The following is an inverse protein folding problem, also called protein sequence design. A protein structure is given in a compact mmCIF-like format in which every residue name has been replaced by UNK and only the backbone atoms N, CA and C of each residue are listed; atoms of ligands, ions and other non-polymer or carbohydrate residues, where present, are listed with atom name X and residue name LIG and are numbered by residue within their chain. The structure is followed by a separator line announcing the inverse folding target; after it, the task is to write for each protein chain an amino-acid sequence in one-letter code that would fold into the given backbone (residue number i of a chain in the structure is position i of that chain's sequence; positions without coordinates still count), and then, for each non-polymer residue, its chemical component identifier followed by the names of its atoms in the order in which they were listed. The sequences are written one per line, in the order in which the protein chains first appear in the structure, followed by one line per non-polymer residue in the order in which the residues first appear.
data_IF_888927830585
#
_entry.id   IF_888927830585
#
_cell.length_a   1.000
_cell.length_b   1.000
_cell.length_c   1.000
_cell.angle_alpha   90.00
_cell.angle_beta   90.00
_cell.angle_gamma   90.00
#
_symmetry.space_group_name_H-M   'P 1'
#
loop_
_entity.id
_entity.type
_entity.pdbx_description
1 polymer ?
#
# COMPACT_ATOMS: atom_id res chain seq x y z
N UNK A 1 -4.11 2.01 -9.73
CA UNK A 1 -4.20 0.94 -9.43
C UNK A 1 -5.66 0.57 -8.86
N UNK A 2 -6.58 -0.23 -9.23
CA UNK A 2 -7.89 -0.35 -9.02
C UNK A 2 -7.93 -0.69 -6.83
N UNK A 3 -8.82 -0.32 -6.60
CA UNK A 3 -9.32 -0.64 -5.36
C UNK A 3 -9.28 -1.99 -4.44
N UNK A 4 -9.64 -2.43 -5.69
CA UNK A 4 -9.87 -4.41 -5.35
C UNK A 4 -8.41 -4.87 -5.28
N UNK A 5 -7.53 -4.14 -6.07
CA UNK A 5 -6.28 -4.75 -5.80
C UNK A 5 -5.88 -4.67 -4.98
N UNK A 6 -5.70 -3.62 -3.77
CA UNK A 6 -5.25 -2.80 -2.53
C UNK A 6 -5.77 -4.00 -1.66
N UNK A 7 -6.71 -4.21 -1.55
CA UNK A 7 -7.49 -4.85 -0.52
C UNK A 7 -7.23 -6.81 -0.91
N UNK A 8 -6.74 -7.06 -2.49
CA UNK A 8 -6.30 -8.52 -2.54
C UNK A 8 -5.05 -8.70 -2.01
N UNK A 9 -4.12 -7.84 -2.09
CA UNK A 9 -2.74 -7.91 -1.59
C UNK A 9 -2.78 -7.74 -0.21
N UNK A 10 -3.23 -6.74 0.58
CA UNK A 10 -3.66 -7.11 1.75
C UNK A 10 -4.09 -8.49 2.57
N UNK A 11 -5.30 -8.83 1.65
CA UNK A 11 -5.61 -10.09 2.09
C UNK A 11 -4.76 -11.22 2.02
N UNK A 12 -3.89 -11.30 0.93
CA UNK A 12 -2.82 -12.25 0.41
C UNK A 12 -1.95 -12.11 1.81
N UNK A 13 -1.20 -10.52 1.92
CA UNK A 13 -0.21 -10.93 2.75
C UNK A 13 -1.02 -11.20 4.14
N UNK A 14 -2.02 -11.31 5.09
CA UNK A 14 -2.37 -11.73 6.19
C UNK A 14 -2.77 -13.29 6.19
N UNK A 15 -2.84 -13.52 4.79
CA UNK A 15 -3.11 -15.20 4.79
C UNK A 15 -1.70 -15.98 4.72
N UNK A 16 -0.19 -15.23 3.84
CA UNK A 16 0.71 -16.05 4.07
C UNK A 16 1.34 -15.80 5.68
N UNK A 17 1.09 -14.40 6.27
CA UNK A 17 1.90 -14.38 7.72
C UNK A 17 1.18 -15.04 8.53
N UNK A 18 -0.31 -15.50 8.44
CA UNK A 18 -1.17 -16.35 8.97
C UNK A 18 -0.18 -17.96 9.23
N UNK A 19 -0.16 -18.39 7.45
CA UNK A 19 0.40 -19.33 7.36
C UNK A 19 1.41 -20.07 7.83
N UNK A 20 2.58 -18.58 7.53
CA UNK A 20 3.99 -18.61 7.86
C UNK A 20 4.08 -18.62 9.59
N UNK A 21 3.07 -18.33 9.90
CA UNK A 21 3.67 -18.14 11.76
C UNK A 21 2.90 -19.75 11.90
N UNK A 22 2.10 -20.21 11.51
CA UNK A 22 0.92 -21.79 11.73
C UNK A 22 2.39 -22.88 11.42
N UNK A 23 3.21 -22.44 10.26
CA UNK A 23 4.13 -23.82 9.47
C UNK A 23 5.42 -23.23 9.77
N UNK A 24 5.48 -22.36 11.12
CA UNK A 24 7.07 -21.88 11.60
C UNK A 24 8.03 -21.43 10.10
N UNK A 25 7.35 -20.81 9.02
CA UNK A 25 7.83 -20.76 7.68
C UNK A 25 8.17 -19.22 7.72
N UNK A 26 9.51 -19.08 7.98
CA UNK A 26 9.95 -17.61 7.85
C UNK A 26 9.93 -16.98 6.58
N UNK A 27 9.92 -17.59 5.51
CA UNK A 27 9.61 -16.80 4.49
C UNK A 27 8.13 -16.49 4.28
N UNK A 28 7.54 -17.09 4.31
CA UNK A 28 5.95 -16.57 4.74
C UNK A 28 5.35 -15.50 5.18
N UNK A 29 6.19 -15.61 5.77
CA UNK A 29 5.94 -14.21 7.11
C UNK A 29 6.38 -13.15 6.90
N UNK A 30 7.70 -13.03 6.06
CA UNK A 30 8.70 -11.92 5.74
C UNK A 30 7.56 -11.42 4.29
N UNK A 31 7.39 -12.47 3.23
CA UNK A 31 6.48 -11.57 2.40
C UNK A 31 5.30 -10.92 2.70
N UNK A 32 4.30 -11.97 3.72
CA UNK A 32 3.09 -11.58 4.21
C UNK A 32 3.79 -9.86 5.29
N UNK A 33 4.36 -9.81 5.32
CA UNK A 33 4.73 -8.71 6.39
C UNK A 33 5.65 -7.25 5.14
N UNK A 34 6.55 -7.81 4.05
CA UNK A 34 6.94 -6.65 3.34
C UNK A 34 5.72 -6.32 2.61
N UNK A 35 4.48 -7.32 1.83
CA UNK A 35 3.39 -6.84 1.17
C UNK A 35 2.58 -5.74 1.56
N UNK A 36 2.50 -6.22 3.01
CA UNK A 36 1.84 -4.54 4.40
C UNK A 36 2.37 -3.67 3.54
N UNK A 37 3.70 -3.70 4.51
CA UNK A 37 5.06 -2.57 4.21
C UNK A 37 4.99 -1.85 3.06
N UNK A 38 5.31 -2.48 2.07
CA UNK A 38 5.26 -2.07 0.68
C UNK A 38 3.54 -0.98 0.26
N UNK A 39 2.61 -2.22 0.57
CA UNK A 39 1.03 -1.37 0.59
C UNK A 39 1.19 0.08 1.00
N UNK A 40 1.53 0.19 2.43
CA UNK A 40 1.10 1.20 3.18
C UNK A 40 2.21 2.51 2.89
N UNK A 41 3.07 2.07 2.43
CA UNK A 41 3.87 3.06 1.95
C UNK A 41 4.06 3.44 0.46
N UNK A 42 3.40 2.58 -0.26
CA UNK A 42 2.70 3.17 -1.22
C UNK A 42 1.34 4.28 -1.29
N UNK A 43 0.57 4.11 -0.65
CA UNK A 43 -0.70 4.21 -0.03
C UNK A 43 0.05 6.04 0.45
N UNK A 44 0.71 6.09 1.64
CA UNK A 44 1.43 7.27 2.17
C UNK A 44 2.03 8.03 0.94
N UNK A 45 2.98 7.38 -0.03
CA UNK A 45 3.35 8.27 -1.30
C UNK A 45 2.58 9.06 -1.84
N UNK A 46 1.58 8.13 -2.31
CA UNK A 46 0.38 8.26 -2.93
C UNK A 46 -0.46 9.81 -2.79
N UNK A 47 -0.65 9.26 -1.27
CA UNK A 47 -1.84 10.29 -0.52
C UNK A 47 -0.50 11.54 -0.72
N UNK A 48 0.26 11.47 -0.18
CA UNK A 48 1.32 12.95 -0.15
C UNK A 48 1.55 13.77 -1.70
N UNK A 49 1.54 12.81 -2.34
CA UNK A 49 1.73 13.36 -4.33
C UNK A 49 -0.09 13.77 -4.54
N UNK A 50 -0.44 13.55 -4.12
CA UNK A 50 -1.91 13.93 -4.82
C UNK A 50 -2.06 14.70 -4.15
N UNK A 51 -1.85 15.38 -2.26
CA UNK A 51 -2.16 16.56 -1.39
C UNK A 51 -1.17 17.72 -2.39
N UNK A 52 0.63 17.08 -2.51
CA UNK A 52 1.30 18.15 -3.26
C UNK A 52 0.61 18.22 -4.81
N UNK A 53 0.19 18.14 -5.41
CA UNK A 53 -0.55 18.15 -6.63
C UNK A 53 -1.30 19.07 -6.64
N UNK A 54 -2.58 18.86 -5.66
CA UNK A 54 -3.92 19.46 -5.39
C UNK A 54 -3.23 21.07 -4.70
N UNK A 55 -2.63 21.48 -4.23
CA UNK A 55 -2.17 22.30 -3.43
C UNK A 55 -1.12 22.89 -4.56
N UNK A 56 -0.30 22.47 -5.40
CA UNK A 56 0.36 22.84 -6.50
C UNK A 56 -0.52 23.36 -7.60
N UNK A 57 -1.82 22.88 -8.40
CA UNK A 57 -2.76 23.05 -8.90
C UNK A 57 -3.64 24.41 -8.17
N UNK A 58 -3.71 24.50 -6.94
CA UNK A 58 -4.69 25.79 -6.51
C UNK A 58 -3.23 26.89 -6.37
N UNK A 59 -1.71 26.61 -6.23
CA UNK A 59 -1.28 27.65 -6.04
C UNK A 59 -0.74 28.22 -7.54
N UNK A 60 -0.37 27.12 -8.42
CA UNK A 60 -0.42 27.49 -9.78
C UNK A 60 -1.14 28.25 -10.61
N UNK A 61 -2.94 28.24 -10.04
CA UNK A 61 -4.00 29.23 -10.79
C UNK A 61 -3.99 28.31 -11.67
N UNK A 62 -5.15 27.43 -11.61
CA UNK A 62 -6.48 27.38 -12.99
C UNK A 62 -7.23 28.21 -12.71
N UNK A 63 -7.03 29.38 -13.33
CA UNK A 63 -7.73 30.83 -13.26
C UNK A 63 -7.75 31.08 -14.96
N UNK A 64 -8.77 30.20 -15.66
CA UNK A 64 -8.61 29.80 -16.61
C UNK A 64 -10.34 29.13 -17.05
#
# INVERSE_FOLDING_TARGET
MSNSENKFEQAKGNVKETVGNVTDNKSLENEGKGDKASGKAKEAIDNVKEKAKDALNKFTGDDK
#
